data_IF_937159355979
#
_entry.id   IF_937159355979
#
_cell.length_a   1.000
_cell.length_b   1.000
_cell.length_c   1.000
_cell.angle_alpha   90.00
_cell.angle_beta   90.00
_cell.angle_gamma   90.00
#
_symmetry.space_group_name_H-M   'P 1'
#
loop_
_entity.id
_entity.type
_entity.pdbx_description
1 polymer ?
#
# COMPACT_ATOMS: atom_id res chain seq x y z
N UNK A 1 13.33 -22.14 9.09
CA UNK A 1 12.28 -21.32 8.73
C UNK A 1 11.24 -22.31 7.98
N UNK A 2 10.02 -22.24 7.94
CA UNK A 2 9.43 -22.33 6.89
C UNK A 2 9.08 -21.33 6.01
N UNK A 3 9.19 -21.08 5.04
CA UNK A 3 8.47 -20.44 3.81
C UNK A 3 7.35 -20.34 2.93
N UNK A 4 6.54 -19.53 2.24
CA UNK A 4 6.11 -19.78 0.84
C UNK A 4 7.04 -19.08 0.01
N UNK A 5 7.32 -20.20 -1.12
CA UNK A 5 8.29 -20.11 -2.34
C UNK A 5 7.63 -20.01 -3.72
N UNK A 6 8.01 -18.87 -4.08
CA UNK A 6 8.02 -18.75 -5.72
C UNK A 6 9.01 -19.25 -6.46
N UNK A 7 9.13 -20.57 -6.67
CA UNK A 7 10.26 -21.48 -7.47
C UNK A 7 9.97 -21.46 -9.08
N UNK A 8 8.73 -20.59 -9.51
CA UNK A 8 8.65 -20.80 -11.22
C UNK A 8 7.13 -19.93 -11.38
N UNK A 9 7.98 -18.51 -11.83
CA UNK A 9 6.93 -17.90 -12.53
C UNK A 9 5.55 -18.92 -13.06
N UNK A 10 4.57 -18.00 -12.66
CA UNK A 10 3.05 -18.61 -13.14
C UNK A 10 2.45 -19.75 -12.35
N UNK A 11 3.27 -20.51 -11.14
CA UNK A 11 3.00 -21.73 -10.68
C UNK A 11 3.35 -21.72 -9.56
N UNK A 12 1.89 -22.54 -8.81
CA UNK A 12 1.50 -22.59 -7.19
C UNK A 12 3.08 -22.19 -6.37
N UNK A 13 2.83 -21.55 -5.67
CA UNK A 13 3.69 -21.11 -4.64
C UNK A 13 4.34 -22.45 -3.65
N UNK A 14 5.44 -23.19 -3.19
CA UNK A 14 5.76 -24.26 -2.86
C UNK A 14 6.26 -23.93 -0.98
N UNK A 15 5.15 -24.42 -0.16
CA UNK A 15 6.07 -24.34 1.20
C UNK A 15 7.18 -24.98 1.37
N UNK A 16 8.49 -24.51 1.43
CA UNK A 16 9.91 -25.00 1.92
C UNK A 16 10.18 -24.41 3.24
N UNK A 17 11.27 -25.93 4.06
CA UNK A 17 12.15 -25.62 4.72
C UNK A 17 13.45 -25.00 3.98
N UNK A 18 13.37 -23.62 4.52
CA UNK A 18 14.85 -22.89 4.44
C UNK A 18 15.62 -22.74 5.33
N UNK A 19 17.11 -22.67 5.31
CA UNK A 19 18.05 -22.12 6.68
C UNK A 19 17.11 -20.88 7.10
N UNK A 20 17.51 -20.65 8.46
CA UNK A 20 17.13 -19.58 9.06
C UNK A 20 18.54 -18.51 8.96
N UNK A 21 17.78 -17.19 8.44
CA UNK A 21 18.75 -15.71 7.73
C UNK A 21 18.86 -15.44 9.43
N UNK A 22 20.50 -14.86 9.49
CA UNK A 22 21.42 -14.17 9.99
C UNK A 22 21.56 -12.56 9.66
N UNK A 23 21.90 -11.82 10.69
CA UNK A 23 22.01 -10.46 10.48
C UNK A 23 23.36 -10.37 10.00
N UNK A 24 23.72 -9.46 9.35
CA UNK A 24 24.75 -8.49 8.91
C UNK A 24 24.68 -6.88 9.45
N UNK A 25 25.86 -6.57 9.68
CA UNK A 25 26.28 -5.05 10.26
C UNK A 25 24.46 -4.29 9.80
N UNK A 26 24.04 -3.78 10.85
CA UNK A 26 22.93 -2.58 10.69
C UNK A 26 21.26 -3.92 10.16
N UNK A 27 21.57 -4.80 10.44
CA UNK A 27 20.19 -5.69 9.91
C UNK A 27 19.64 -6.48 11.13
N UNK A 28 18.19 -6.61 11.19
CA UNK A 28 17.66 -7.08 11.76
C UNK A 28 16.88 -8.34 11.20
N UNK A 29 16.93 -9.57 12.35
CA UNK A 29 15.82 -10.83 12.16
C UNK A 29 14.73 -10.49 12.77
N UNK A 30 13.24 -10.60 11.74
CA UNK A 30 12.45 -10.47 12.79
C UNK A 30 11.52 -12.12 12.28
N UNK A 31 10.54 -12.15 13.42
CA UNK A 31 9.88 -13.01 13.59
C UNK A 31 8.31 -12.89 13.20
N UNK A 32 8.25 -13.50 12.17
CA UNK A 32 7.16 -12.49 10.90
C UNK A 32 5.79 -13.11 12.01
N UNK A 33 4.86 -12.63 12.42
CA UNK A 33 3.51 -13.03 12.82
C UNK A 33 2.52 -13.19 11.83
N UNK A 34 2.36 -11.80 10.96
CA UNK A 34 1.41 -11.43 10.15
C UNK A 34 2.10 -10.95 8.88
N UNK A 35 1.61 -10.86 7.33
CA UNK A 35 2.12 -10.47 6.61
C UNK A 35 0.57 -10.10 5.20
N UNK A 36 0.71 -9.35 5.11
CA UNK A 36 -0.63 -8.95 4.22
C UNK A 36 -0.31 -9.49 2.82
N UNK A 37 -1.12 -9.80 1.94
CA UNK A 37 -0.94 -10.26 0.82
C UNK A 37 -1.83 -8.97 -0.31
N UNK A 38 -1.46 -8.42 -1.45
CA UNK A 38 -1.95 -7.61 -2.38
C UNK A 38 -1.47 -7.77 -3.34
N UNK A 39 -2.14 -6.37 -4.65
CA UNK A 39 -1.84 -6.87 -6.23
C UNK A 39 -0.51 -6.80 -6.47
N UNK A 40 0.73 -6.24 -5.70
CA UNK A 40 2.11 -6.20 -6.03
C UNK A 40 2.59 -7.93 -5.88
N UNK A 41 1.79 -8.34 -4.89
CA UNK A 41 2.53 -10.26 -4.84
C UNK A 41 2.37 -11.12 -6.34
N UNK A 42 0.62 -10.66 -6.57
CA UNK A 42 0.07 -11.13 -7.65
C UNK A 42 1.19 -10.22 -9.39
N UNK A 43 1.84 -9.35 -8.98
CA UNK A 43 2.58 -8.97 -10.09
C UNK A 43 4.30 -9.42 -9.98
N UNK A 44 4.26 -10.16 -8.55
CA UNK A 44 5.60 -11.02 -8.41
C UNK A 44 5.53 -11.82 -9.12
N UNK A 45 4.14 -12.83 -8.97
CA UNK A 45 4.09 -14.28 -9.10
C UNK A 45 3.77 -14.08 -10.76
N UNK A 46 3.55 -13.08 -11.60
CA UNK A 46 3.82 -13.31 -12.91
C UNK A 46 5.06 -12.85 -13.63
N UNK A 47 6.28 -12.38 -12.75
CA UNK A 47 7.01 -11.85 -12.61
C UNK A 47 7.53 -10.75 -13.73
N UNK A 48 6.49 -9.40 -13.74
CA UNK A 48 6.42 -8.34 -13.62
C UNK A 48 7.55 -7.29 -13.29
N UNK A 49 7.96 -7.72 -11.90
CA UNK A 49 9.50 -6.77 -11.68
C UNK A 49 10.74 -7.80 -11.94
N UNK A 50 10.75 -8.50 -12.73
CA UNK A 50 12.07 -9.31 -13.41
C UNK A 50 12.91 -9.95 -12.44
N UNK A 51 12.14 -10.35 -11.16
CA UNK A 51 12.91 -11.28 -10.58
C UNK A 51 13.19 -12.98 -10.73
N UNK A 52 14.18 -13.36 -10.18
CA UNK A 52 14.77 -14.67 -10.87
C UNK A 52 14.00 -15.55 -9.58
N UNK A 53 13.30 -16.57 -9.46
CA UNK A 53 13.07 -17.12 -8.67
C UNK A 53 14.31 -18.74 -8.44
N UNK A 54 14.72 -18.87 -6.75
CA UNK A 54 13.50 -19.07 -6.02
C UNK A 54 13.44 -17.64 -5.28
N UNK A 55 11.94 -17.28 -5.11
CA UNK A 55 11.54 -15.89 -4.16
C UNK A 55 10.80 -16.42 -3.39
N UNK A 56 11.26 -15.79 -1.97
CA UNK A 56 9.99 -15.17 -0.77
C UNK A 56 9.02 -13.89 -1.21
N UNK A 57 7.96 -14.25 -1.16
CA UNK A 57 7.18 -12.76 -1.50
C UNK A 57 6.59 -12.18 -0.19
N UNK A 58 5.94 -11.30 -0.01
CA UNK A 58 5.04 -10.69 0.98
C UNK A 58 5.99 -9.59 1.58
N UNK A 59 5.67 -8.53 1.19
CA UNK A 59 5.98 -7.18 1.18
C UNK A 59 5.71 -6.12 2.63
N UNK A 60 4.42 -6.60 3.20
CA UNK A 60 3.86 -6.10 4.58
C UNK A 60 4.03 -7.33 5.73
N UNK A 61 5.08 -7.39 5.54
CA UNK A 61 5.22 -8.51 6.95
C UNK A 61 5.35 -6.87 8.55
N UNK A 62 4.98 -8.14 9.24
CA UNK A 62 4.91 -7.15 10.55
C UNK A 62 5.56 -8.49 11.86
N UNK A 63 6.17 -8.19 12.65
CA UNK A 63 6.80 -9.19 13.42
C UNK A 63 7.42 -8.91 14.95
N UNK A 64 8.12 -9.35 15.46
CA UNK A 64 8.73 -8.98 16.48
C UNK A 64 10.23 -9.41 16.32
N UNK A 65 11.29 -8.23 16.13
CA UNK A 65 13.07 -8.34 16.45
C UNK A 65 13.81 -9.81 17.38
N UNK A 66 14.08 -10.75 16.60
CA UNK A 66 14.59 -12.03 17.54
C UNK A 66 16.02 -11.67 17.35
N UNK A 67 16.32 -11.20 16.48
CA UNK A 67 18.28 -11.05 16.75
C UNK A 67 18.55 -9.73 15.81
N UNK A 68 19.45 -9.13 16.80
CA UNK A 68 19.98 -7.96 15.96
C UNK A 68 21.44 -8.14 15.37
N UNK A 69 21.93 -7.45 14.21
CA UNK A 69 23.14 -7.44 13.87
C UNK A 69 24.06 -5.76 14.46
N UNK A 70 25.33 -6.19 14.34
CA UNK A 70 26.24 -5.49 15.06
C UNK A 70 26.06 -3.57 14.45
N UNK A 71 26.02 -3.04 15.46
CA UNK A 71 25.79 -1.44 15.13
C UNK A 71 24.33 -0.99 15.22
N UNK A 72 22.89 -1.88 15.41
CA UNK A 72 21.53 -1.51 15.34
C UNK A 72 21.49 -1.09 17.17
N UNK A 73 21.27 0.41 16.96
CA UNK A 73 21.73 0.51 18.53
C UNK A 73 20.06 2.12 18.47
N UNK A 74 19.22 1.51 17.77
CA UNK A 74 17.62 2.38 17.72
C UNK A 74 16.56 1.59 17.94
N UNK A 75 16.68 0.03 17.83
CA UNK A 75 15.99 -1.12 17.91
C UNK A 75 16.73 -1.95 18.76
N UNK A 76 15.68 -3.01 19.75
CA UNK A 76 15.89 -3.73 20.52
C UNK A 76 15.06 -5.25 20.27
N UNK A 77 15.56 -6.73 21.15
CA UNK A 77 14.96 -7.78 20.71
C UNK A 77 13.71 -7.75 21.76
N UNK A 78 12.55 -8.10 21.06
CA UNK A 78 11.14 -8.15 21.56
C UNK A 78 10.44 -6.76 20.85
N UNK A 79 11.08 -5.54 19.91
CA UNK A 79 10.35 -4.78 19.93
C UNK A 79 9.18 -5.49 18.58
N UNK A 80 8.37 -4.74 18.44
CA UNK A 80 7.20 -5.07 17.83
C UNK A 80 7.17 -3.78 16.47
N UNK A 81 7.52 -4.97 15.37
CA UNK A 81 8.07 -4.25 14.10
C UNK A 81 7.45 -4.27 13.02
N UNK A 82 7.37 -3.71 11.21
CA UNK A 82 7.02 -4.10 10.04
C UNK A 82 7.70 -3.52 9.35
N UNK A 83 7.92 -4.36 8.32
CA UNK A 83 9.13 -3.73 7.26
C UNK A 83 8.53 -3.37 6.05
N UNK A 84 8.95 -1.58 5.87
CA UNK A 84 8.47 -0.82 4.50
C UNK A 84 9.36 -1.52 3.24
N UNK A 85 8.78 -0.99 2.03
CA UNK A 85 9.17 -1.52 0.99
C UNK A 85 10.96 -0.77 0.44
N UNK A 86 10.98 0.38 1.03
CA UNK A 86 12.36 0.93 0.93
C UNK A 86 13.26 0.55 2.08
N UNK A 87 14.23 -0.02 2.07
CA UNK A 87 14.65 -0.32 3.47
C UNK A 87 16.20 0.29 3.82
N UNK A 88 16.65 0.44 2.72
CA UNK A 88 17.86 1.19 3.04
C UNK A 88 18.58 2.34 1.66
N UNK A 89 18.81 3.17 1.82
CA UNK A 89 19.43 3.99 0.86
C UNK A 89 20.68 3.86 1.03
N UNK A 90 21.61 4.86 -0.39
CA UNK A 90 23.05 4.32 -0.25
C UNK A 90 23.91 5.58 0.69
N UNK A 91 23.20 6.47 1.57
CA UNK A 91 23.43 7.42 2.45
C UNK A 91 24.58 8.44 2.04
N UNK A 92 24.95 8.48 0.22
CA UNK A 92 26.06 9.51 -0.12
C UNK A 92 25.24 10.25 -1.41
N UNK A 93 24.21 9.85 -1.87
CA UNK A 93 23.70 10.57 -3.01
C UNK A 93 22.70 12.01 -2.61
N UNK A 94 22.64 12.50 -3.55
CA UNK A 94 22.12 14.06 -3.05
C UNK A 94 20.79 13.36 -2.44
N UNK A 95 19.94 12.85 -3.05
CA UNK A 95 18.63 12.56 -2.47
C UNK A 95 18.58 11.86 -1.20
N UNK A 96 19.85 11.00 -0.83
CA UNK A 96 19.66 10.32 0.53
C UNK A 96 20.24 11.49 1.59
N UNK A 97 21.18 12.49 0.74
CA UNK A 97 21.64 13.47 1.79
C UNK A 97 20.54 14.64 1.69
N UNK A 98 19.50 14.98 1.09
CA UNK A 98 18.37 15.64 1.53
C UNK A 98 16.86 15.36 2.34
N UNK A 99 17.41 13.79 2.76
CA UNK A 99 16.71 13.30 3.68
C UNK A 99 15.64 12.51 2.99
N UNK A 100 15.54 12.19 1.62
CA UNK A 100 14.58 12.06 0.87
C UNK A 100 15.35 10.20 0.48
N UNK A 101 15.89 9.09 1.01
CA UNK A 101 16.43 8.04 0.62
C UNK A 101 15.76 7.25 -0.06
N UNK A 102 14.24 7.25 0.09
CA UNK A 102 13.61 6.24 -1.23
C UNK A 102 13.35 6.47 -2.60
N UNK A 103 13.95 8.34 -2.32
CA UNK A 103 13.82 8.09 -4.22
C UNK A 103 15.42 7.96 -4.21
N UNK A 104 16.47 6.98 -3.75
CA UNK A 104 17.75 7.07 -3.88
C UNK A 104 17.68 5.73 -5.01
N UNK A 105 18.69 5.88 -6.22
CA UNK A 105 18.72 5.12 -7.65
C UNK A 105 19.13 3.78 -6.89
N UNK A 106 20.09 3.73 -6.17
CA UNK A 106 21.03 2.20 -5.50
C UNK A 106 20.10 1.89 -3.62
N UNK A 107 18.69 2.18 -3.46
CA UNK A 107 18.08 1.60 -2.72
C UNK A 107 17.60 0.32 -2.74
N UNK A 108 17.92 -0.16 -1.09
CA UNK A 108 17.56 -1.56 -1.45
C UNK A 108 16.16 -1.81 -0.70
N UNK A 109 15.51 -2.91 -1.09
CA UNK A 109 14.02 -3.42 -0.93
C UNK A 109 13.68 -4.68 0.09
N UNK A 110 12.89 -5.24 -0.09
CA UNK A 110 12.88 -6.29 0.36
C UNK A 110 13.05 -7.15 -0.72
N UNK A 111 12.88 -7.19 -1.82
CA UNK A 111 13.33 -8.46 -2.73
C UNK A 111 14.91 -8.84 -3.07
N UNK A 112 15.81 -7.99 -1.84
CA UNK A 112 17.36 -8.12 -2.34
C UNK A 112 17.30 -9.22 -0.83
N UNK A 113 16.33 -8.99 -0.28
CA UNK A 113 16.38 -9.76 1.10
C UNK A 113 15.41 -10.91 1.52
N UNK A 114 14.83 -11.12 0.80
CA UNK A 114 13.45 -12.11 0.83
C UNK A 114 12.35 -10.94 1.86
N UNK A 115 10.99 -11.52 1.29
CA UNK A 115 9.93 -11.36 2.01
C UNK A 115 9.15 -11.70 3.46
N UNK A 116 7.94 -11.36 3.65
CA UNK A 116 7.72 -12.29 4.78
C UNK A 116 6.65 -13.11 5.36
N UNK A 117 6.26 -13.71 3.79
CA UNK A 117 5.73 -14.56 3.20
C UNK A 117 6.44 -15.98 4.33
N UNK A 118 7.51 -15.90 5.22
CA UNK A 118 8.26 -16.89 5.86
C UNK A 118 8.30 -16.32 7.42
N UNK A 119 8.65 -17.64 8.38
CA UNK A 119 8.64 -17.65 9.67
C UNK A 119 9.67 -16.43 10.10
N UNK A 120 10.81 -16.20 9.41
CA UNK A 120 12.01 -15.57 9.67
C UNK A 120 12.11 -14.28 8.55
N UNK A 121 11.94 -13.48 8.62
CA UNK A 121 12.52 -12.40 7.47
C UNK A 121 14.00 -11.40 7.95
N UNK A 122 14.73 -11.31 7.32
CA UNK A 122 15.99 -10.83 7.32
C UNK A 122 15.97 -9.17 7.10
N UNK A 123 15.89 -8.08 7.75
CA UNK A 123 15.56 -6.58 6.89
C UNK A 123 16.56 -5.62 7.66
N UNK A 124 16.83 -4.66 7.08
CA UNK A 124 18.04 -3.61 7.53
C UNK A 124 17.02 -2.86 8.38
N UNK A 125 17.37 -2.54 9.63
CA UNK A 125 17.41 -1.90 10.82
C UNK A 125 16.36 -0.37 10.08
N UNK A 126 17.07 0.02 9.37
CA UNK A 126 16.19 1.76 8.84
C UNK A 126 15.36 1.08 8.37
N UNK A 127 15.05 0.51 7.66
CA UNK A 127 13.48 -0.02 6.91
C UNK A 127 12.58 -0.83 7.64
N UNK A 128 12.82 -0.90 9.52
CA UNK A 128 11.74 -1.12 10.22
C UNK A 128 11.45 0.15 10.74
N UNK A 129 9.87 -0.13 11.00
CA UNK A 129 9.02 0.76 11.66
C UNK A 129 8.19 0.26 13.13
N UNK A 130 8.55 0.51 14.30
CA UNK A 130 7.82 0.55 15.66
C UNK A 130 6.35 0.40 15.02
N UNK A 131 5.47 -0.91 15.39
CA UNK A 131 4.05 -0.84 15.47
C UNK A 131 3.44 -0.37 17.12
N UNK A 132 2.30 0.48 17.24
CA UNK A 132 1.65 1.35 18.41
C UNK A 132 1.45 0.09 19.10
N UNK A 133 1.66 0.24 20.36
CA UNK A 133 1.24 -0.69 21.59
C UNK A 133 0.05 -0.69 21.31
N UNK A 134 -0.50 -1.73 21.81
CA UNK A 134 -2.33 -2.59 21.62
C UNK A 134 -2.28 -2.64 20.06
N UNK A 135 -1.90 -2.21 18.95
CA UNK A 135 -2.42 -2.14 17.76
C UNK A 135 -1.58 -4.10 17.10
N UNK A 136 -2.85 -4.81 17.07
CA UNK A 136 -2.45 -6.58 16.60
C UNK A 136 -1.61 -6.13 15.37
N UNK A 137 -1.00 -7.62 15.26
CA UNK A 137 -0.16 -7.62 13.99
C UNK A 137 -1.02 -7.42 12.60
N UNK A 138 -2.29 -8.23 12.82
CA UNK A 138 -3.03 -8.81 11.46
C UNK A 138 -3.28 -7.21 10.98
N UNK A 139 -3.91 -6.59 11.20
CA UNK A 139 -4.34 -5.09 11.10
C UNK A 139 -3.57 -4.04 10.70
N UNK A 140 -2.36 -4.49 11.78
CA UNK A 140 -1.36 -3.71 11.36
C UNK A 140 -0.14 -3.66 9.96
N UNK A 141 -0.04 -5.09 9.55
CA UNK A 141 -0.07 -6.15 8.09
C UNK A 141 0.22 -4.78 6.61
N UNK A 142 -1.27 -4.58 6.41
CA UNK A 142 -1.92 -3.74 5.13
C UNK A 142 -1.66 -2.48 5.32
N UNK A 143 -0.82 -1.87 6.52
CA UNK A 143 -0.36 -0.77 7.01
C UNK A 143 0.83 -0.20 6.01
N UNK A 144 1.58 -1.34 6.30
CA UNK A 144 2.92 -1.37 5.23
C UNK A 144 2.87 -1.33 3.88
N UNK A 145 1.68 -1.46 3.34
CA UNK A 145 2.27 -1.10 1.84
C UNK A 145 0.71 -0.24 1.83
N UNK A 146 -0.60 -0.68 1.77
CA UNK A 146 -1.80 0.05 0.99
C UNK A 146 -2.31 1.38 1.95
N UNK A 147 -1.82 0.94 3.56
CA UNK A 147 -2.29 2.30 4.61
C UNK A 147 -0.80 3.93 3.87
N UNK A 148 0.16 2.95 3.78
CA UNK A 148 1.47 4.09 3.87
C UNK A 148 1.63 4.65 2.44
N UNK A 149 1.35 3.68 1.58
CA UNK A 149 0.59 4.55 -0.02
C UNK A 149 -0.25 5.67 0.13
N UNK A 150 -1.53 5.19 0.68
CA UNK A 150 -2.94 6.10 0.96
C UNK A 150 -2.33 7.09 1.51
N UNK A 151 -1.88 7.04 2.56
CA UNK A 151 -1.11 8.35 3.78
C UNK A 151 -0.38 9.32 2.84
N UNK A 152 0.76 8.97 2.14
CA UNK A 152 1.81 9.43 1.06
C UNK A 152 1.01 9.93 -0.02
N UNK A 153 -0.02 9.40 -0.25
CA UNK A 153 -0.69 9.91 -1.74
C UNK A 153 -1.50 11.30 -1.00
N UNK A 154 -2.12 11.10 0.06
CA UNK A 154 -3.02 12.10 0.86
C UNK A 154 -1.90 13.38 1.07
N UNK A 155 -0.87 12.89 1.75
CA UNK A 155 0.20 14.21 1.34
C UNK A 155 0.68 14.87 0.45
N UNK A 156 0.45 14.21 -0.53
CA UNK A 156 0.93 14.70 -2.22
C UNK A 156 -0.59 15.54 -2.68
N UNK A 157 -1.25 14.94 -2.39
CA UNK A 157 -2.55 16.24 -2.72
C UNK A 157 -2.41 17.21 -1.89
N UNK A 158 -2.40 16.96 -0.39
CA UNK A 158 -2.20 18.26 0.08
C UNK A 158 -3.59 19.20 0.21
N UNK A 159 -4.71 18.09 0.56
CA UNK A 159 -5.99 18.83 0.81
C UNK A 159 -6.10 19.52 1.79
N UNK A 160 -7.21 20.75 1.28
CA UNK A 160 -6.75 22.00 1.95
C UNK A 160 -8.45 22.00 2.50
N UNK A 161 -8.83 22.44 3.81
CA UNK A 161 -10.08 22.64 4.67
C UNK A 161 -11.34 23.11 3.56
N UNK A 162 -12.76 22.39 3.32
CA UNK A 162 -13.14 22.75 2.47
C UNK A 162 -13.46 22.07 1.25
N UNK A 163 -12.33 21.47 0.95
CA UNK A 163 -12.07 20.87 -0.71
C UNK A 163 -12.63 19.50 -0.49
N UNK A 164 -13.15 19.18 -1.84
CA UNK A 164 -13.75 18.03 -1.59
C UNK A 164 -13.06 16.52 -2.41
N UNK A 165 -12.88 15.74 -1.57
CA UNK A 165 -12.17 14.70 -2.27
C UNK A 165 -13.00 13.63 -2.85
N UNK A 166 -12.36 12.85 -3.88
CA UNK A 166 -13.22 12.13 -4.38
C UNK A 166 -12.24 10.44 -4.38
N UNK A 167 -12.60 9.70 -3.83
CA UNK A 167 -11.66 7.78 -4.04
C UNK A 167 -12.30 7.13 -5.43
N UNK A 168 -11.06 7.26 -6.04
CA UNK A 168 -11.68 6.58 -7.31
C UNK A 168 -10.76 5.08 -7.30
N UNK A 169 -11.55 3.56 -7.72
CA UNK A 169 -11.50 2.64 -7.09
C UNK A 169 -10.95 2.19 -5.34
N UNK A 170 -12.17 1.00 -5.49
CA UNK A 170 -12.47 1.19 -3.83
C UNK A 170 -12.31 -0.40 -3.98
N UNK A 171 -11.45 -0.77 -3.85
CA UNK A 171 -10.15 -2.40 -3.37
C UNK A 171 -9.44 -1.95 -2.05
N UNK A 172 -8.48 -2.58 -2.25
CA UNK A 172 -7.41 -2.95 -0.97
C UNK A 172 -7.19 -1.12 -0.76
N UNK A 173 -6.52 -0.61 -1.38
CA UNK A 173 -6.25 0.86 -1.04
C UNK A 173 -7.30 1.63 -1.26
N UNK A 174 -8.62 1.83 -1.85
CA UNK A 174 -9.28 2.67 -1.83
C UNK A 174 -10.48 2.66 -0.21
N UNK A 175 -10.21 0.98 -0.05
CA UNK A 175 -11.55 1.74 1.23
C UNK A 175 -10.53 2.20 2.11
N UNK A 176 -9.42 2.05 2.62
CA UNK A 176 -8.45 2.66 3.35
C UNK A 176 -8.21 4.42 3.22
N UNK A 177 -8.51 4.87 1.90
CA UNK A 177 -8.64 6.24 1.24
C UNK A 177 -9.70 6.66 1.75
N UNK A 178 -10.81 5.80 2.29
CA UNK A 178 -12.03 6.54 2.53
C UNK A 178 -11.83 6.92 3.90
N UNK A 179 -11.07 5.96 4.52
CA UNK A 179 -11.42 6.20 6.15
C UNK A 179 -9.96 7.26 6.34
N UNK A 180 -8.72 7.29 6.05
CA UNK A 180 -8.30 8.13 6.41
C UNK A 180 -8.36 9.46 5.93
N UNK A 181 -8.91 9.71 4.86
CA UNK A 181 -9.97 11.24 4.54
C UNK A 181 -10.62 11.58 5.20
N UNK A 182 -11.81 10.54 5.62
CA UNK A 182 -12.32 11.04 6.61
C UNK A 182 -12.05 11.53 7.82
N UNK A 183 -10.62 10.67 8.54
CA UNK A 183 -10.01 10.76 10.12
C UNK A 183 -9.07 12.31 9.77
N UNK A 184 -8.91 12.55 8.68
CA UNK A 184 -8.16 13.77 8.26
C UNK A 184 -9.20 15.39 8.30
N UNK A 185 -11.09 14.74 8.57
CA UNK A 185 -11.80 15.83 8.44
C UNK A 185 -12.45 16.58 6.64
N UNK A 186 -11.38 15.42 5.73
CA UNK A 186 -12.22 16.26 4.76
C UNK A 186 -13.55 15.32 4.32
N UNK A 187 -13.95 16.35 3.21
CA UNK A 187 -15.45 15.60 2.49
C UNK A 187 -15.15 15.04 1.65
N UNK A 188 -15.27 13.29 1.48
CA UNK A 188 -14.85 12.25 0.96
C UNK A 188 -15.82 11.55 0.35
N UNK A 189 -15.77 11.46 -1.30
CA UNK A 189 -16.91 10.89 -2.31
C UNK A 189 -15.90 9.87 -2.52
N UNK A 190 -16.66 8.67 -2.48
CA UNK A 190 -16.70 7.02 -3.46
C UNK A 190 -17.55 6.80 -4.12
N UNK A 191 -16.44 7.10 -5.26
CA UNK A 191 -16.31 6.45 -6.88
C UNK A 191 -16.73 4.99 -8.00
N UNK A 192 -17.73 4.57 -7.44
CA UNK A 192 -17.95 3.24 -7.71
C UNK A 192 -18.79 2.69 -8.57
N UNK A 193 -18.69 1.56 -9.70
CA UNK A 193 -19.52 1.32 -10.62
C UNK A 193 -20.23 0.24 -10.14
N UNK A 194 -20.37 0.05 -8.90
CA UNK A 194 -21.37 -0.77 -7.54
C UNK A 194 -21.99 0.10 -7.23
N UNK A 195 -22.83 -0.04 -7.28
CA UNK A 195 -24.28 0.62 -6.81
C UNK A 195 -24.61 0.24 -5.00
N UNK A 196 -24.95 -1.03 -5.30
CA UNK A 196 -25.19 -2.07 -4.22
C UNK A 196 -23.91 -2.13 -3.05
N UNK A 197 -22.89 -1.19 -3.01
CA UNK A 197 -22.13 -0.75 -2.31
C UNK A 197 -22.19 0.17 -0.83
N UNK A 198 -22.99 0.70 -1.79
CA UNK A 198 -23.26 2.50 -1.49
C UNK A 198 -23.46 2.43 0.60
N UNK A 199 -24.28 1.45 0.77
CA UNK A 199 -24.64 1.62 2.70
C UNK A 199 -23.07 0.91 3.35
N UNK A 200 -22.27 0.64 2.43
CA UNK A 200 -21.02 -0.22 3.20
C UNK A 200 -20.07 0.81 2.78
N UNK A 201 -20.00 1.38 1.42
CA UNK A 201 -19.25 2.59 1.38
C UNK A 201 -19.42 3.79 2.22
N UNK A 202 -20.57 4.22 2.89
CA UNK A 202 -20.66 5.54 3.92
C UNK A 202 -20.31 4.68 5.16
N UNK A 203 -20.84 3.18 5.52
CA UNK A 203 -19.87 3.01 6.62
C UNK A 203 -18.49 3.15 6.96
N UNK A 204 -17.66 3.16 5.74
CA UNK A 204 -16.02 3.45 5.78
C UNK A 204 -16.08 4.83 5.39
N UNK A 205 -16.21 5.83 5.62
CA UNK A 205 -16.41 6.82 5.68
C UNK A 205 -16.79 8.10 4.33
N UNK A 206 -17.51 7.49 3.40
CA UNK A 206 -17.72 7.90 2.65
C UNK A 206 -18.92 8.83 3.18
N UNK A 207 -18.74 10.31 2.87
CA UNK A 207 -19.98 11.54 3.05
C UNK A 207 -21.36 11.00 1.88
N UNK A 208 -20.88 10.87 0.32
CA UNK A 208 -21.74 10.60 -0.66
C UNK A 208 -20.41 9.88 -1.48
N UNK A 209 -21.86 8.70 -2.20
CA UNK A 209 -21.37 7.53 -3.17
C UNK A 209 -21.76 8.33 -4.42
N UNK A 210 -21.10 8.03 -5.20
CA UNK A 210 -21.39 8.58 -6.90
C UNK A 210 -21.50 7.14 -7.66
N UNK A 211 -22.03 6.72 -7.92
CA UNK A 211 -22.36 5.60 -8.76
C UNK A 211 -22.04 6.32 -10.44
N UNK A 212 -21.18 5.60 -11.08
CA UNK A 212 -20.32 6.13 -12.41
C UNK A 212 -19.79 4.69 -13.12
N UNK A 213 -19.81 4.59 -14.33
CA UNK A 213 -19.65 3.21 -15.05
C UNK A 213 -18.08 3.24 -15.10
N UNK A 214 -17.63 3.19 -16.60
CA UNK A 214 -15.86 2.97 -16.86
C UNK A 214 -15.35 4.31 -17.49
N UNK A 215 -16.37 5.67 -17.13
CA UNK A 215 -16.08 6.88 -17.81
C UNK A 215 -16.27 7.99 -16.83
N UNK A 216 -16.04 7.40 -15.85
CA UNK A 216 -16.67 8.52 -14.26
C UNK A 216 -16.54 10.02 -14.41
N UNK A 217 -15.42 10.74 -15.15
CA UNK A 217 -15.64 11.87 -15.48
C UNK A 217 -16.42 13.21 -15.90
N UNK A 218 -17.79 12.60 -16.38
CA UNK A 218 -18.92 13.34 -17.03
C UNK A 218 -19.64 13.33 -15.71
N UNK A 219 -19.64 11.87 -14.83
CA UNK A 219 -21.05 12.30 -13.76
C UNK A 219 -20.24 12.88 -12.72
N UNK A 220 -18.82 12.60 -12.72
CA UNK A 220 -18.71 13.58 -11.10
C UNK A 220 -18.25 15.59 -11.53
N UNK A 221 -18.01 15.46 -12.69
CA UNK A 221 -18.70 16.37 -13.32
C UNK A 221 -20.19 17.60 -12.73
N UNK A 222 -20.96 16.94 -13.26
CA UNK A 222 -21.87 16.96 -12.73
C UNK A 222 -22.42 17.33 -11.55
N UNK A 223 -21.72 16.28 -10.68
CA UNK A 223 -21.78 16.42 -9.26
C UNK A 223 -21.56 17.38 -8.38
N UNK A 224 -20.87 18.84 -8.94
CA UNK A 224 -20.23 19.86 -8.95
C UNK A 224 -18.33 19.61 -8.98
N UNK A 225 -18.03 18.04 -9.59
CA UNK A 225 -16.23 18.17 -9.43
C UNK A 225 -15.51 18.31 -7.72
N UNK A 226 -14.53 17.91 -7.76
CA UNK A 226 -13.85 17.33 -7.34
C UNK A 226 -11.84 18.58 -7.24
N UNK A 227 -12.00 18.76 -5.81
CA UNK A 227 -10.70 19.82 -5.54
C UNK A 227 -9.57 18.75 -5.83
N UNK A 228 -9.63 17.27 -5.02
CA UNK A 228 -8.77 16.13 -5.11
C UNK A 228 -9.68 14.96 -5.75
N UNK A 229 -8.40 14.31 -6.40
CA UNK A 229 -9.19 12.73 -6.68
C UNK A 229 -7.73 11.80 -6.52
N UNK A 230 -8.42 10.60 -5.61
CA UNK A 230 -7.32 10.01 -4.86
C UNK A 230 -7.88 8.82 -5.90
N UNK A 231 -6.97 8.45 -6.99
CA UNK A 231 -7.09 7.13 -7.61
C UNK A 231 -6.10 5.88 -7.34
N UNK A 232 -6.81 5.16 -7.05
CA UNK A 232 -6.85 3.83 -6.83
C UNK A 232 -6.74 2.37 -7.53
N UNK A 233 -7.21 2.91 -8.57
CA UNK A 233 -7.70 2.17 -9.81
C UNK A 233 -6.66 1.83 -10.55
N UNK A 234 -6.87 0.26 -11.07
CA UNK A 234 -5.53 0.01 -12.06
C UNK A 234 -6.40 -0.10 -13.55
N UNK A 235 -7.85 0.64 -14.00
CA UNK A 235 -8.01 0.83 -15.15
C UNK A 235 -7.28 2.50 -15.42
N UNK A 236 -6.64 2.39 -16.68
CA UNK A 236 -6.41 3.49 -17.16
C UNK A 236 -7.53 4.39 -17.99
N UNK A 237 -8.25 4.28 -18.59
CA UNK A 237 -9.46 4.82 -19.38
C UNK A 237 -10.15 5.06 -18.29
N UNK A 238 -10.74 4.78 -16.69
CA UNK A 238 -11.10 5.59 -15.74
C UNK A 238 -10.16 6.43 -15.40
N UNK A 239 -8.72 6.11 -14.90
CA UNK A 239 -8.04 7.45 -14.59
C UNK A 239 -8.20 8.54 -15.89
N UNK A 240 -7.94 8.17 -16.76
CA UNK A 240 -8.19 9.68 -17.53
C UNK A 240 -9.17 10.02 -18.21
N UNK A 241 -10.41 9.50 -18.03
CA UNK A 241 -11.93 10.20 -17.64
C UNK A 241 -12.12 10.81 -16.54
N UNK A 242 -11.65 10.40 -15.16
CA UNK A 242 -11.69 11.13 -14.04
C UNK A 242 -11.22 12.48 -13.68
N UNK A 243 -9.55 12.54 -14.81
CA UNK A 243 -9.49 13.90 -14.81
C UNK A 243 -10.24 15.04 -15.02
N UNK A 244 -11.17 14.62 -16.31
CA UNK A 244 -12.79 15.32 -16.61
C UNK A 244 -13.65 15.73 -15.25
N UNK A 245 -13.54 15.28 -14.15
CA UNK A 245 -14.07 15.42 -12.99
C UNK A 245 -13.45 16.27 -12.08
N UNK A 246 -12.16 16.55 -12.11
CA UNK A 246 -10.96 17.59 -11.28
C UNK A 246 -12.13 19.12 -11.43
N UNK A 247 -11.89 20.04 -10.67
CA UNK A 247 -12.87 21.64 -10.64
C UNK A 247 -10.99 22.23 -11.46
N UNK A 248 -11.53 23.60 -11.62
CA UNK A 248 -9.96 24.56 -11.75
C UNK A 248 -9.34 24.35 -10.98
N UNK A 249 -7.92 24.48 -11.03
CA UNK A 249 -6.86 24.15 -10.06
C UNK A 249 -6.76 22.90 -9.35
N UNK A 250 -8.09 21.80 -9.91
CA UNK A 250 -7.68 20.46 -9.01
C UNK A 250 -6.67 19.51 -9.52
N UNK A 251 -6.39 18.40 -8.45
CA UNK A 251 -5.14 17.68 -8.50
C UNK A 251 -5.52 15.80 -8.60
N UNK A 252 -5.48 15.08 -9.55
CA UNK A 252 -6.00 14.08 -9.08
C UNK A 252 -4.29 13.12 -8.56
N UNK A 253 -4.02 12.86 -7.77
CA UNK A 253 -2.82 11.64 -7.24
C UNK A 253 -3.15 10.39 -7.77
N UNK A 254 -2.29 9.73 -8.68
CA UNK A 254 -2.37 8.61 -8.60
C UNK A 254 -1.51 7.15 -8.40
N UNK A 255 -2.16 6.79 -7.23
CA UNK A 255 -1.79 5.31 -6.77
C UNK A 255 -1.64 3.98 -7.06
N UNK A 256 -2.65 3.97 -7.87
CA UNK A 256 -2.94 2.57 -8.79
C UNK A 256 -1.81 1.82 -9.68
N UNK A 257 -1.76 0.78 -9.96
CA UNK A 257 -0.67 0.76 -11.23
C UNK A 257 -1.48 0.62 -12.85
N UNK A 258 -1.51 1.29 -13.36
CA UNK A 258 -2.41 1.06 -14.52
C UNK A 258 -2.05 0.31 -15.50
N UNK A 259 -2.85 -0.37 -15.97
CA UNK A 259 -3.19 -1.51 -16.86
C UNK A 259 -2.53 -1.25 -18.36
N UNK A 260 -2.36 -0.09 -19.04
CA UNK A 260 -1.70 0.78 -20.06
C UNK A 260 -1.62 1.69 -19.69
N UNK A 261 -0.90 2.93 -20.33
CA UNK A 261 -0.38 4.06 -20.71
C UNK A 261 -2.20 5.05 -20.81
N UNK A 262 -1.57 5.66 -19.60
CA UNK A 262 -2.91 7.04 -19.39
C UNK A 262 -2.85 7.67 -20.77
N UNK A 263 -4.00 7.92 -20.91
CA UNK A 263 -4.11 9.09 -22.36
C UNK A 263 -4.71 10.03 -21.74
N UNK A 264 -3.81 11.38 -21.95
CA UNK A 264 -4.44 12.71 -21.20
C UNK A 264 -4.65 14.03 -22.30
N UNK A 265 -5.96 14.07 -22.48
CA UNK A 265 -5.56 15.51 -23.34
C UNK A 265 -4.88 16.90 -22.66
N UNK A 266 -3.94 17.22 -23.30
CA UNK A 266 -3.21 18.27 -22.43
C UNK A 266 -4.21 19.72 -22.64
N UNK A 267 -5.26 20.25 -23.16
CA UNK A 267 -5.94 21.01 -23.45
C UNK A 267 -7.07 21.11 -21.63
N UNK A 268 -7.24 19.80 -21.44
CA UNK A 268 -7.66 19.65 -20.03
C UNK A 268 -7.17 20.31 -18.82
N UNK A 269 -5.70 19.51 -19.26
CA UNK A 269 -4.86 20.18 -18.02
C UNK A 269 -4.58 21.71 -17.95
N UNK A 270 -4.19 22.12 -19.56
CA UNK A 270 -3.59 23.34 -19.46
C UNK A 270 -4.91 24.54 -19.30
N UNK A 271 -5.97 24.35 -19.77
CA UNK A 271 -7.16 25.05 -19.38
C UNK A 271 -7.74 25.71 -18.48
N UNK A 272 -7.82 23.97 -17.83
CA UNK A 272 -8.07 24.12 -16.34
C UNK A 272 -7.51 24.28 -14.93
N UNK A 273 -5.94 24.61 -15.15
CA UNK A 273 -4.98 24.09 -14.33
C UNK A 273 -4.73 22.72 -13.64
N UNK A 274 -4.91 21.64 -13.96
CA UNK A 274 -5.07 20.60 -13.63
C UNK A 274 -3.93 19.85 -13.37
N UNK A 275 -4.03 19.08 -12.41
CA UNK A 275 -2.26 18.57 -12.22
C UNK A 275 -3.07 17.08 -11.70
N UNK A 276 -1.88 16.27 -12.77
CA UNK A 276 -1.85 14.49 -12.87
C UNK A 276 -0.58 14.07 -11.76
N UNK A 277 -0.21 13.67 -11.00
CA UNK A 277 0.42 13.34 -10.11
C UNK A 277 0.58 12.01 -9.58
N UNK A 278 1.98 11.38 -9.40
CA UNK A 278 2.10 10.02 -9.30
C UNK A 278 2.49 9.94 -7.60
N UNK A 279 2.21 9.26 -6.84
CA UNK A 279 2.46 8.92 -5.23
C UNK A 279 2.78 7.42 -5.58
N UNK A 280 3.35 6.87 -4.59
CA UNK A 280 3.43 5.67 -3.80
C UNK A 280 3.91 5.98 -2.13
N UNK A 281 4.66 5.22 -1.87
CA UNK A 281 5.63 5.17 -0.24
C UNK A 281 6.26 6.41 -0.43
N UNK A 282 6.12 7.21 0.54
CA UNK A 282 7.17 8.40 0.88
C UNK A 282 7.75 8.72 2.10
N UNK A 283 7.64 9.69 3.02
CA UNK A 283 8.44 9.98 3.86
C UNK A 283 7.78 9.09 5.21
N UNK A 284 8.48 8.40 5.87
CA UNK A 284 8.32 7.78 6.74
C UNK A 284 7.61 8.04 7.88
N UNK A 285 7.44 9.47 8.01
CA UNK A 285 6.19 10.41 8.91
C UNK A 285 5.12 9.46 8.41
N UNK A 286 4.64 9.44 7.52
CA UNK A 286 3.52 9.07 6.79
C UNK A 286 2.85 7.83 7.67
N UNK A 287 4.15 6.78 7.15
CA UNK A 287 3.64 5.47 7.85
C UNK A 287 3.02 5.50 9.20
N UNK A 288 4.26 6.14 9.96
CA UNK A 288 3.63 5.99 11.27
C UNK A 288 2.30 6.79 11.71
N UNK A 289 1.99 8.46 11.26
CA UNK A 289 0.66 8.71 11.02
C UNK A 289 -0.57 7.92 10.83
N UNK A 290 -0.15 6.85 9.68
CA UNK A 290 -0.99 5.51 9.35
C UNK A 290 -1.41 4.74 10.51
N UNK A 291 -0.16 4.61 11.17
CA UNK A 291 -0.52 3.50 12.14
C UNK A 291 -0.59 4.12 13.41
N UNK A 292 -1.33 5.22 13.70
CA UNK A 292 -1.86 5.94 15.02
C UNK A 292 -3.13 5.75 14.86
N UNK A 293 -3.49 6.70 13.19
CA UNK A 293 -5.09 6.19 13.10
C UNK A 293 -5.30 4.99 13.64
N UNK A 294 -4.63 4.06 12.90
CA UNK A 294 -5.29 2.95 13.29
C UNK A 294 -5.26 2.43 14.90
N UNK A 295 -4.68 2.48 15.13
CA UNK A 295 -4.15 2.22 16.86
C UNK A 295 -4.91 2.91 17.58
N UNK A 296 -5.34 4.06 17.30
CA UNK A 296 -6.43 4.94 17.95
C UNK A 296 -7.99 4.34 17.21
N UNK A 297 -8.06 3.53 16.69
CA UNK A 297 -9.61 2.68 16.08
C UNK A 297 -10.25 3.96 15.15
N UNK A 298 -9.32 5.26 14.57
CA UNK A 298 -9.80 6.03 13.93
C UNK A 298 -10.29 5.24 12.40
N UNK A 299 -9.39 4.23 11.26
CA UNK A 299 -9.32 3.88 10.65
C UNK A 299 -9.07 2.10 11.07
N UNK A 300 -9.72 1.57 10.84
CA UNK A 300 -9.87 0.15 10.72
C UNK A 300 -10.12 -1.00 9.30
N UNK A 301 -8.57 -1.02 8.89
CA UNK A 301 -8.66 -2.30 7.98
C UNK A 301 -9.71 -3.17 7.75
N UNK A 302 -10.39 -3.48 6.87
CA UNK A 302 -10.89 -4.51 6.91
C UNK A 302 -10.47 -5.75 6.08
N UNK A 303 -9.94 -6.70 6.83
CA UNK A 303 -8.99 -7.89 6.64
C UNK A 303 -9.63 -9.26 6.72
N UNK A 304 -9.10 -10.08 6.10
CA UNK A 304 -8.98 -11.32 6.11
C UNK A 304 -8.50 -12.03 6.33
N UNK A 305 -8.08 -12.79 7.02
CA UNK A 305 -6.94 -13.77 8.55
C UNK A 305 -7.10 -15.06 7.98
N UNK A 306 -5.87 -15.62 7.32
CA UNK A 306 -5.85 -17.09 6.67
C UNK A 306 -4.10 -18.07 7.18
N UNK A 307 -4.68 -18.83 7.67
CA UNK A 307 -2.78 -19.54 7.80
C UNK A 307 -1.59 -19.34 6.41
N UNK A 308 -0.52 -19.42 6.94
CA UNK A 308 0.29 -19.16 5.25
C UNK A 308 -0.01 -20.21 4.41
N UNK A 309 -0.14 -21.49 4.86
CA UNK A 309 -0.71 -23.07 4.40
C UNK A 309 -1.53 -22.43 3.49
N UNK A 310 -2.65 -21.81 3.45
CA UNK A 310 -3.80 -21.22 2.53
C UNK A 310 -2.97 -20.27 1.71
N UNK A 311 -1.66 -19.91 1.20
CA UNK A 311 -1.18 -18.85 0.51
C UNK A 311 -1.70 -18.97 -0.65
N UNK A 312 -1.50 -19.82 -1.97
CA UNK A 312 -1.92 -20.23 -3.50
C UNK A 312 -3.86 -20.02 -3.05
N UNK A 313 -4.25 -20.50 -2.27
CA UNK A 313 -6.09 -20.34 -2.33
C UNK A 313 -5.99 -18.63 -2.34
N UNK A 314 -5.59 -17.68 -1.29
CA UNK A 314 -5.55 -16.53 -1.15
C UNK A 314 -5.02 -15.95 -1.99
N UNK A 315 -3.83 -16.44 -2.92
CA UNK A 315 -3.72 -15.55 -4.01
C UNK A 315 -4.76 -15.32 -5.23
N UNK A 316 -5.04 -16.46 -5.21
CA UNK A 316 -6.07 -17.22 -6.39
C UNK A 316 -7.48 -16.36 -6.03
N UNK A 317 -7.84 -15.95 -4.88
CA UNK A 317 -9.04 -15.48 -4.57
C UNK A 317 -8.75 -14.35 -4.91
N UNK A 318 -7.41 -13.10 -4.30
CA UNK A 318 -7.15 -11.85 -4.56
C UNK A 318 -7.20 -11.72 -6.49
N UNK A 319 -6.61 -12.43 -6.78
CA UNK A 319 -6.40 -12.40 -7.92
C UNK A 319 -7.88 -12.23 -8.89
N UNK A 320 -9.11 -13.11 -8.31
CA UNK A 320 -10.25 -13.45 -8.76
C UNK A 320 -11.11 -11.82 -8.28
N UNK A 321 -10.32 -10.75 -7.51
CA UNK A 321 -11.02 -9.95 -6.85
C UNK A 321 -12.09 -10.26 -5.87
N UNK A 322 -12.17 -11.39 -5.18
CA UNK A 322 -13.04 -12.16 -4.49
C UNK A 322 -12.64 -11.66 -2.82
N UNK A 323 -11.23 -10.73 -2.79
CA UNK A 323 -10.67 -10.71 -1.03
C UNK A 323 -11.51 -9.24 -0.84
N UNK A 324 -12.31 -9.09 0.56
CA UNK A 324 -12.70 -8.31 1.07
C UNK A 324 -11.87 -7.50 1.84
N UNK A 325 -11.52 -6.38 2.53
CA UNK A 325 -10.40 -5.84 1.55
C UNK A 325 -8.92 -6.42 1.26
N UNK A 326 -8.28 -7.08 2.36
CA UNK A 326 -7.20 -7.02 1.99
C UNK A 326 -6.80 -8.33 2.71
N UNK A 327 -6.08 -9.04 1.93
CA UNK A 327 -5.96 -10.52 2.95
C UNK A 327 -4.37 -10.58 3.86
N UNK A 328 -4.22 -11.50 4.86
CA UNK A 328 -3.15 -11.07 5.68
C UNK A 328 -3.25 -12.58 6.00
N UNK A 329 -1.81 -12.81 6.08
CA UNK A 329 -1.40 -14.22 6.01
C UNK A 329 -0.72 -14.29 7.50
N UNK A 330 -0.97 -14.98 8.64
CA UNK A 330 -0.54 -15.44 10.02
C UNK A 330 0.43 -16.60 9.84
N UNK A 331 1.64 -16.22 10.55
CA UNK A 331 2.47 -17.56 10.71
C UNK A 331 2.07 -18.45 12.24
N UNK A 332 1.60 -19.58 12.25
CA UNK A 332 1.40 -20.64 13.73
C UNK A 332 2.40 -20.74 13.82
#
# INVERSE_FOLDING_TARGET
MRAAVITKINQPWELKTLPDPHPQPGQVVIKIHASGMCGTDLHVHHGHFGLTPPIVAGHEPVGEIVELGAGVTDLRVGDRVGVHWNQKGCGRCRTCQSGNQYACAKVQTWMQLGGGNSELMLAWASGCALIPEGLAYEPAAPIFCAGYTVMSGLRNADPKPGERVAVLGLGGLGHLALQFSRALGLETWAITGQPNKTAELKSMGAHEVLSAGKEPGTAMRYAGGFDVILSTTNSAVQIASALGGLREGGRMVNMGVADAPIAVNPMLLMMGQRQLRGSSQDERRDLVEALELVASGKVKPMIEVYPLVQVNEVRARLEAGQVRYRAVLTHA
#
